data_IF_931863716342
#
_entry.id   IF_931863716342
#
_cell.length_a   1.000
_cell.length_b   1.000
_cell.length_c   1.000
_cell.angle_alpha   90.00
_cell.angle_beta   90.00
_cell.angle_gamma   90.00
#
_symmetry.space_group_name_H-M   'P 1'
#
loop_
_entity.id
_entity.type
_entity.pdbx_description
1 polymer ?
#
# COMPACT_ATOMS: atom_id res chain seq x y z
N UNK A 1 25.07 2.68 12.21
CA UNK A 1 23.82 3.47 11.97
C UNK A 1 22.42 2.86 12.42
N UNK A 2 21.64 2.82 13.72
CA UNK A 2 20.42 2.07 13.87
C UNK A 2 19.54 3.46 13.27
N UNK A 3 19.16 2.75 12.35
CA UNK A 3 17.44 3.27 11.40
C UNK A 3 16.42 2.20 12.18
N UNK A 4 16.24 1.87 13.34
CA UNK A 4 14.98 1.55 13.61
C UNK A 4 14.06 2.79 12.88
N UNK A 5 13.76 1.93 11.68
CA UNK A 5 12.56 2.68 10.87
C UNK A 5 11.04 2.60 12.09
N UNK A 6 11.15 3.89 12.59
CA UNK A 6 10.32 3.82 13.72
C UNK A 6 8.53 3.75 12.87
N UNK A 7 8.15 2.47 12.92
CA UNK A 7 6.81 2.08 11.92
C UNK A 7 5.74 2.80 12.52
N UNK A 8 5.71 4.14 11.99
CA UNK A 8 4.75 5.10 12.03
C UNK A 8 3.56 3.97 12.12
N UNK A 9 2.76 4.60 13.09
CA UNK A 9 1.36 4.05 12.94
C UNK A 9 0.93 4.79 12.36
N UNK A 10 -0.14 3.87 11.26
CA UNK A 10 -0.78 4.16 10.93
C UNK A 10 -2.97 4.18 11.38
N UNK A 11 -2.19 3.76 12.23
CA UNK A 11 -4.04 4.13 12.62
C UNK A 11 -4.56 4.88 12.80
N UNK A 12 -6.23 5.09 12.67
CA UNK A 12 -6.60 6.43 12.57
C UNK A 12 -6.70 7.70 11.12
N UNK A 13 -5.54 6.97 10.82
CA UNK A 13 -5.11 7.33 9.39
C UNK A 13 -5.12 6.90 8.02
N UNK A 14 -5.76 7.68 6.80
CA UNK A 14 -5.82 6.95 5.75
C UNK A 14 -4.83 6.74 4.96
N UNK A 15 -4.52 5.93 4.35
CA UNK A 15 -4.01 5.04 3.52
C UNK A 15 -3.93 5.41 1.89
N UNK A 16 -3.10 6.00 1.20
CA UNK A 16 -3.59 5.91 -0.52
C UNK A 16 -2.59 5.34 -0.86
N UNK A 17 -2.83 3.83 -1.98
CA UNK A 17 -2.69 3.09 -2.30
C UNK A 17 -2.60 3.41 -3.62
N UNK A 18 -1.75 3.73 -4.64
CA UNK A 18 -1.24 4.15 -5.75
C UNK A 18 -0.72 2.63 -6.94
N UNK A 19 -1.11 2.57 -7.78
CA UNK A 19 -1.09 1.20 -8.33
C UNK A 19 -0.41 1.49 -10.24
N UNK A 20 0.71 1.55 -10.35
CA UNK A 20 1.40 1.98 -11.24
C UNK A 20 1.18 0.05 -12.26
N UNK A 21 0.98 0.36 -13.90
CA UNK A 21 0.49 -1.20 -13.81
C UNK A 21 1.33 -1.26 -15.58
N UNK A 22 2.13 -2.41 -15.11
CA UNK A 22 3.25 -2.82 -16.00
C UNK A 22 3.12 -4.25 -17.08
N UNK A 23 2.95 -4.08 -18.02
CA UNK A 23 2.80 -5.30 -18.61
C UNK A 23 2.32 -6.41 -17.60
N UNK A 24 2.98 -6.97 -17.10
CA UNK A 24 2.65 -8.38 -16.17
C UNK A 24 3.31 -7.88 -14.64
N UNK A 25 3.59 -6.65 -14.06
CA UNK A 25 3.67 -6.43 -12.96
C UNK A 25 2.65 -5.00 -12.46
N UNK A 26 2.50 -5.19 -11.20
CA UNK A 26 2.22 -3.63 -10.75
C UNK A 26 3.50 -2.95 -10.18
N UNK A 27 3.67 -2.02 -9.83
CA UNK A 27 4.24 -1.40 -9.08
C UNK A 27 3.37 -0.44 -7.80
N UNK A 28 3.69 -0.91 -6.99
CA UNK A 28 2.78 -0.37 -5.68
C UNK A 28 3.43 0.69 -5.05
N UNK A 29 2.75 1.72 -4.53
CA UNK A 29 3.39 3.13 -3.61
C UNK A 29 2.27 3.10 -3.00
N UNK A 30 2.39 3.34 -1.40
CA UNK A 30 2.03 3.36 -0.06
C UNK A 30 2.29 4.60 0.26
N UNK A 31 1.12 5.95 0.18
CA UNK A 31 1.73 7.19 0.63
C UNK A 31 0.23 7.11 2.24
N UNK A 32 1.19 8.14 3.19
CA UNK A 32 0.34 8.59 4.33
C UNK A 32 0.71 9.70 4.83
N UNK A 33 -0.55 10.70 5.00
CA UNK A 33 -0.05 12.16 5.16
C UNK A 33 0.96 12.92 4.39
N UNK A 34 1.24 12.79 2.74
CA UNK A 34 1.83 12.97 1.90
C UNK A 34 3.65 12.47 1.89
N UNK A 35 3.81 11.36 2.96
CA UNK A 35 4.92 10.31 2.95
C UNK A 35 4.78 8.72 2.36
N UNK A 36 5.62 8.51 2.20
CA UNK A 36 5.95 7.26 1.26
C UNK A 36 6.25 6.28 2.64
N UNK A 37 5.23 5.34 2.79
CA UNK A 37 5.57 4.45 4.56
C UNK A 37 5.55 2.84 3.30
N UNK A 38 5.39 2.81 2.09
CA UNK A 38 5.58 1.26 1.74
C UNK A 38 5.90 1.72 0.09
N UNK A 39 6.78 0.67 -0.93
CA UNK A 39 6.78 0.11 -2.06
C UNK A 39 6.96 -0.71 -2.15
N UNK A 40 6.48 -1.62 -3.36
CA UNK A 40 6.83 -2.76 -3.72
C UNK A 40 6.78 -3.53 -5.29
N UNK A 41 6.93 -4.15 -5.59
CA UNK A 41 6.25 -4.90 -6.95
C UNK A 41 5.78 -6.09 -6.66
N UNK A 42 5.00 -6.49 -7.35
CA UNK A 42 4.15 -7.85 -7.52
C UNK A 42 3.26 -8.26 -9.32
N UNK A 43 3.12 -9.12 -9.01
CA UNK A 43 2.59 -9.79 -11.00
C UNK A 43 1.22 -9.01 -10.54
N UNK A 44 0.98 -8.47 -11.64
CA UNK A 44 -0.33 -7.84 -12.07
C UNK A 44 -1.45 -8.96 -11.85
N UNK A 45 -1.76 -9.05 -10.32
CA UNK A 45 -2.75 -10.14 -10.05
C UNK A 45 -3.38 -9.25 -9.03
N UNK A 46 -4.98 -8.71 -9.63
CA UNK A 46 -5.65 -8.22 -8.09
C UNK A 46 -5.47 -8.60 -6.77
N UNK A 47 -6.48 -10.16 -6.99
CA UNK A 47 -6.34 -10.91 -5.31
C UNK A 47 -5.29 -11.31 -4.74
N UNK A 48 -4.10 -11.12 -5.59
CA UNK A 48 -2.84 -11.41 -4.97
C UNK A 48 -2.28 -10.02 -4.20
N UNK A 49 -2.60 -8.97 -5.14
CA UNK A 49 -2.34 -7.66 -4.32
C UNK A 49 -3.13 -7.03 -3.13
N UNK A 50 -4.96 -7.46 -2.90
CA UNK A 50 -5.72 -7.67 -1.77
C UNK A 50 -5.17 -8.23 -1.28
N UNK A 51 -4.55 -9.49 -0.94
CA UNK A 51 -4.09 -10.40 -0.16
C UNK A 51 -2.69 -9.56 0.20
N UNK A 52 -1.45 -9.32 -0.35
CA UNK A 52 -0.54 -8.57 0.01
C UNK A 52 -0.90 -7.23 1.02
N UNK A 53 -1.82 -6.25 0.32
CA UNK A 53 -2.96 -4.99 1.19
C UNK A 53 -2.60 -5.57 2.64
N UNK A 54 -4.01 -6.38 2.72
CA UNK A 54 -4.60 -6.89 4.36
C UNK A 54 -3.31 -7.47 5.25
N UNK A 55 -2.23 -7.87 4.30
CA UNK A 55 -1.01 -8.34 5.00
C UNK A 55 -0.52 -7.54 5.60
N UNK A 56 -0.23 -6.72 4.68
CA UNK A 56 0.63 -5.19 5.44
C UNK A 56 0.30 -4.29 6.55
N UNK A 57 -0.76 -4.15 5.75
CA UNK A 57 -2.03 -2.79 6.68
C UNK A 57 -3.04 -3.55 7.54
N UNK A 58 -2.75 -4.51 8.46
CA UNK A 58 -3.60 -5.57 9.28
C UNK A 58 -4.53 -4.32 10.00
N UNK A 59 -5.81 -4.81 10.05
CA UNK A 59 -6.91 -3.84 10.51
C UNK A 59 -7.15 -2.73 9.97
N UNK A 60 -6.85 -2.29 8.56
CA UNK A 60 -7.24 -1.51 7.47
C UNK A 60 -8.01 -1.81 6.88
N UNK A 61 -9.36 -1.11 6.75
CA UNK A 61 -10.21 -1.33 5.51
C UNK A 61 -10.07 -1.11 4.37
N UNK A 62 -10.04 -2.02 3.24
CA UNK A 62 -9.90 -1.92 1.81
C UNK A 62 -11.01 -1.21 1.20
N UNK A 63 -10.63 -0.11 0.82
CA UNK A 63 -11.83 0.46 -0.23
C UNK A 63 -11.39 0.04 -1.33
N UNK A 64 -12.08 0.28 -2.78
CA UNK A 64 -11.67 1.14 -3.25
C UNK A 64 -11.99 1.89 -4.00
N UNK A 65 -11.72 2.94 -4.82
CA UNK A 65 -11.96 4.36 -5.35
C UNK A 65 -12.83 4.31 -5.75
N UNK A 66 -13.99 5.01 -5.25
CA UNK A 66 -15.26 5.29 -6.22
C UNK A 66 -14.98 6.34 -6.75
N UNK A 67 -14.60 7.01 -8.11
CA UNK A 67 -14.59 8.21 -8.90
C UNK A 67 -16.16 8.21 -7.98
N UNK A 68 -16.73 9.92 -8.61
CA UNK A 68 -18.02 10.41 -8.63
C UNK A 68 -18.37 10.75 -9.70
#
# INVERSE_FOLDING_TARGET
>A
MNSSLRQRSYTGKDLFVGIDIRKRTYSVAVVMEGALVKKWQTFADPVKLAHQLIAYFPKALLQGARNF
#
